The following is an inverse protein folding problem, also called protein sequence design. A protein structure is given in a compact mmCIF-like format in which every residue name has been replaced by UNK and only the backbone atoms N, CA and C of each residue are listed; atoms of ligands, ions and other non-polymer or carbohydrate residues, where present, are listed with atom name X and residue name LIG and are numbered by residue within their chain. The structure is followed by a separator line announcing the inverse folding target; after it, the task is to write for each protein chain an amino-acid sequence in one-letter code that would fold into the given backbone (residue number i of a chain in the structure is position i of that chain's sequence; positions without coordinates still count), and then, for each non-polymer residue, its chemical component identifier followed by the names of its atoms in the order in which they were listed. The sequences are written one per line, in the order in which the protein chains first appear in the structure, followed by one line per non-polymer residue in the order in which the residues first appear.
data_IF_928576804006
#
_entry.id   IF_928576804006
#
_cell.length_a   1.000
_cell.length_b   1.000
_cell.length_c   1.000
_cell.angle_alpha   90.00
_cell.angle_beta   90.00
_cell.angle_gamma   90.00
#
_symmetry.space_group_name_H-M   'P 1'
#
loop_
_entity.id
_entity.type
_entity.pdbx_description
1 polymer ?
#
# COMPACT_ATOMS: atom_id res chain seq x y z
N UNK A 1 -34.87 13.32 -16.48
CA UNK A 1 -34.69 13.76 -15.26
C UNK A 1 -32.97 14.33 -15.67
N UNK A 2 -33.32 15.89 -16.06
CA UNK A 2 -32.02 16.82 -16.56
C UNK A 2 -30.87 17.43 -15.33
N UNK A 3 -30.13 16.67 -14.99
CA UNK A 3 -29.22 16.74 -13.90
C UNK A 3 -28.62 18.23 -14.60
N UNK A 4 -28.99 19.48 -14.15
CA UNK A 4 -28.36 20.91 -14.39
C UNK A 4 -27.15 20.78 -13.22
N UNK A 5 -26.01 21.31 -14.81
CA UNK A 5 -24.25 21.96 -14.02
C UNK A 5 -24.08 22.49 -12.87
N UNK A 6 -24.17 22.28 -12.17
CA UNK A 6 -24.00 22.74 -10.98
C UNK A 6 -22.57 23.76 -11.46
N UNK A 7 -22.63 24.57 -11.73
CA UNK A 7 -21.09 25.29 -11.89
C UNK A 7 -19.53 24.55 -12.89
N UNK A 8 -19.20 25.54 -13.52
CA UNK A 8 -18.20 24.92 -14.29
C UNK A 8 -17.01 25.59 -13.53
N UNK A 9 -15.96 25.07 -12.96
CA UNK A 9 -14.97 25.41 -12.21
C UNK A 9 -13.48 25.28 -13.09
N UNK A 10 -12.93 26.26 -13.64
CA UNK A 10 -11.56 26.21 -14.47
C UNK A 10 -10.13 26.40 -13.61
N UNK A 11 -9.35 25.35 -14.07
CA UNK A 11 -8.49 25.40 -13.12
C UNK A 11 -6.94 25.74 -13.72
N UNK A 12 -6.47 26.90 -13.47
CA UNK A 12 -5.25 27.31 -14.03
C UNK A 12 -3.46 26.52 -13.86
N UNK A 13 -3.23 25.38 -14.41
CA UNK A 13 -2.68 24.65 -13.80
C UNK A 13 -0.99 25.02 -14.67
N UNK A 14 0.16 24.85 -13.64
CA UNK A 14 1.86 24.86 -14.03
C UNK A 14 1.74 23.89 -14.90
N UNK A 15 2.69 24.48 -16.21
CA UNK A 15 3.43 22.86 -16.99
C UNK A 15 3.70 21.46 -16.58
N UNK A 16 4.02 21.69 -15.13
CA UNK A 16 4.47 20.10 -14.26
C UNK A 16 2.92 19.70 -13.87
N UNK A 17 2.14 20.28 -13.66
CA UNK A 17 0.29 20.24 -12.90
C UNK A 17 0.05 19.63 -14.26
N UNK A 18 -0.34 20.04 -15.23
CA UNK A 18 -0.85 19.46 -16.59
C UNK A 18 -0.34 18.18 -17.44
N UNK A 19 1.39 18.13 -17.06
CA UNK A 19 1.79 17.03 -17.01
C UNK A 19 1.30 15.75 -16.46
N UNK A 20 1.03 15.69 -15.30
CA UNK A 20 0.67 15.01 -14.06
C UNK A 20 -0.63 14.77 -14.26
N UNK A 21 -1.46 15.52 -14.67
CA UNK A 21 -2.75 15.23 -15.30
C UNK A 21 -3.07 14.26 -16.18
N UNK A 22 -1.87 14.69 -17.50
CA UNK A 22 -2.36 14.04 -18.78
C UNK A 22 -1.49 12.17 -18.35
N UNK A 23 -0.88 12.02 -16.94
CA UNK A 23 -0.12 10.72 -16.22
C UNK A 23 -1.42 10.50 -15.82
N UNK A 24 -1.99 10.70 -14.85
CA UNK A 24 -3.32 10.52 -14.72
C UNK A 24 -4.60 10.04 -15.23
N UNK A 25 -4.72 10.49 -16.68
CA UNK A 25 -5.54 10.15 -17.54
C UNK A 25 -4.86 8.98 -18.05
N UNK A 26 -4.20 8.41 -18.27
CA UNK A 26 -3.46 7.08 -19.03
C UNK A 26 -3.86 6.34 -17.54
N UNK A 27 -3.19 6.58 -16.63
CA UNK A 27 -3.34 5.51 -15.64
C UNK A 27 -4.66 5.13 -15.38
N UNK A 28 -5.78 5.76 -15.32
CA UNK A 28 -7.16 5.96 -15.26
C UNK A 28 -7.69 5.67 -16.23
N UNK A 29 -7.44 5.46 -17.51
CA UNK A 29 -8.19 4.93 -18.70
C UNK A 29 -9.30 6.14 -19.51
N UNK A 30 -9.22 7.37 -18.40
CA UNK A 30 -10.04 8.51 -18.58
C UNK A 30 -9.58 9.36 -19.73
N UNK A 31 -10.67 9.91 -21.03
CA UNK A 31 -10.79 11.00 -21.78
C UNK A 31 -10.45 12.35 -21.27
N UNK A 32 -10.74 12.79 -20.48
CA UNK A 32 -10.73 14.05 -19.67
C UNK A 32 -9.72 13.75 -18.04
N UNK A 33 -9.71 15.23 -18.06
CA UNK A 33 -8.70 15.27 -16.31
C UNK A 33 -10.15 15.37 -15.68
N UNK A 34 -11.30 15.90 -15.87
CA UNK A 34 -12.46 16.14 -15.07
C UNK A 34 -12.83 14.98 -14.71
N UNK A 35 -12.79 13.84 -15.45
CA UNK A 35 -13.12 12.54 -15.37
C UNK A 35 -12.27 11.87 -14.48
N UNK A 36 -10.94 12.46 -14.66
CA UNK A 36 -10.04 10.94 -14.44
C UNK A 36 -10.05 11.66 -12.99
N UNK A 37 -9.89 13.02 -12.54
CA UNK A 37 -10.31 13.50 -11.11
C UNK A 37 -11.14 13.23 -10.57
N UNK A 38 -12.69 13.02 -11.17
CA UNK A 38 -13.73 13.04 -10.29
C UNK A 38 -13.66 11.25 -10.25
N UNK A 39 -13.25 10.25 -11.04
CA UNK A 39 -12.59 8.79 -10.84
C UNK A 39 -12.02 8.37 -9.63
N UNK A 40 -11.15 9.32 -9.15
CA UNK A 40 -10.08 9.30 -8.49
C UNK A 40 -10.58 9.71 -6.89
N UNK A 41 -11.54 11.02 -6.94
CA UNK A 41 -11.89 11.69 -5.84
C UNK A 41 -12.84 10.15 -5.28
N UNK A 42 -13.98 9.16 -6.41
CA UNK A 42 -14.80 8.73 -5.58
C UNK A 42 -14.50 7.20 -5.36
N UNK A 43 -12.88 6.72 -5.90
CA UNK A 43 -12.72 5.69 -6.02
C UNK A 43 -11.72 5.69 -4.38
N UNK A 44 -11.47 6.94 -4.09
CA UNK A 44 -10.29 6.87 -3.02
C UNK A 44 -10.25 6.39 -1.75
N UNK A 45 -11.66 6.35 -1.20
CA UNK A 45 -12.60 5.44 -0.10
C UNK A 45 -11.97 3.47 0.12
N UNK A 46 -12.09 3.29 -1.16
CA UNK A 46 -12.14 2.05 -1.10
C UNK A 46 -10.24 1.66 -1.72
N UNK A 47 -9.71 2.80 -2.22
CA UNK A 47 -8.11 2.67 -2.45
C UNK A 47 -7.54 2.91 -0.93
N UNK A 48 -7.91 3.57 -0.05
CA UNK A 48 -7.80 3.26 1.38
C UNK A 48 -8.05 2.28 2.15
N UNK A 49 -8.77 1.74 1.71
CA UNK A 49 -9.53 0.57 2.62
C UNK A 49 -8.78 -0.77 2.26
N UNK A 50 -8.43 -0.54 0.64
CA UNK A 50 -7.47 -1.58 -0.03
C UNK A 50 -5.96 -1.70 0.62
N UNK A 51 -5.50 0.00 0.68
CA UNK A 51 -3.98 -0.22 0.99
C UNK A 51 -3.90 -0.55 2.87
N UNK A 52 -4.45 0.12 3.60
CA UNK A 52 -4.76 -0.81 5.02
C UNK A 52 -5.14 -1.90 5.35
N UNK A 53 -5.69 -2.74 4.48
CA UNK A 53 -6.09 -4.36 4.40
C UNK A 53 -4.53 -5.03 3.46
N UNK A 54 -3.99 -4.45 2.85
CA UNK A 54 -2.73 -5.14 2.44
C UNK A 54 -1.64 -4.84 3.46
N UNK A 55 -1.41 -3.39 3.66
CA UNK A 55 -0.24 -3.19 5.19
C UNK A 55 -0.84 -4.24 6.30
N UNK A 56 -1.85 -4.59 6.47
CA UNK A 56 -1.89 -5.36 7.70
C UNK A 56 -1.44 -6.96 7.78
N UNK A 57 -1.77 -7.43 6.50
CA UNK A 57 -1.36 -8.68 5.88
C UNK A 57 -0.29 -8.74 5.83
N UNK A 58 0.47 -7.46 5.34
CA UNK A 58 2.14 -7.60 5.47
C UNK A 58 2.96 -7.77 6.75
N UNK A 59 1.97 -6.78 7.78
CA UNK A 59 2.20 -6.93 9.09
C UNK A 59 2.17 -8.48 9.32
N UNK A 60 1.33 -8.94 9.90
CA UNK A 60 0.79 -10.43 10.10
C UNK A 60 1.92 -11.48 9.10
N UNK A 61 2.35 -11.26 8.47
CA UNK A 61 3.92 -12.41 7.61
C UNK A 61 4.56 -11.86 8.29
N UNK A 62 4.94 -10.80 8.63
CA UNK A 62 6.48 -9.93 9.31
C UNK A 62 6.45 -10.69 10.52
N UNK A 63 4.87 -10.23 11.68
CA UNK A 63 4.94 -10.94 13.17
C UNK A 63 4.95 -12.35 12.57
N UNK A 64 4.77 -13.28 12.04
CA UNK A 64 4.82 -14.72 11.82
C UNK A 64 6.52 -15.13 11.55
N UNK A 65 6.97 -14.29 10.48
CA UNK A 65 8.43 -14.88 10.35
C UNK A 65 9.25 -14.43 11.35
N UNK A 66 8.76 -13.41 12.07
CA UNK A 66 9.92 -13.16 13.66
C UNK A 66 9.51 -13.56 14.51
N UNK A 67 8.80 -14.19 14.74
CA UNK A 67 7.94 -15.37 15.77
C UNK A 67 8.50 -16.86 15.28
N UNK A 68 9.07 -17.09 14.42
CA UNK A 68 9.91 -18.28 13.62
C UNK A 68 11.31 -17.83 13.80
N UNK A 69 11.60 -16.93 13.20
CA UNK A 69 13.25 -16.55 13.73
C UNK A 69 13.56 -16.69 15.15
N UNK A 70 12.62 -16.09 16.21
CA UNK A 70 13.10 -16.23 17.38
C UNK A 70 12.54 -17.68 17.95
N UNK A 71 12.24 -18.55 17.82
CA UNK A 71 12.21 -20.08 17.67
C UNK A 71 13.49 -20.69 17.20
N UNK A 72 13.71 -20.43 15.87
CA UNK A 72 15.04 -20.90 15.83
C UNK A 72 16.27 -20.51 15.84
N UNK A 73 16.19 -19.20 16.49
CA UNK A 73 17.65 -18.70 17.88
C UNK A 73 17.41 -20.03 18.75
N UNK A 74 16.34 -20.20 19.57
CA UNK A 74 16.05 -20.72 20.82
C UNK A 74 16.43 -22.20 20.72
N UNK A 75 15.96 -22.57 19.78
CA UNK A 75 16.58 -23.94 19.28
C UNK A 75 18.30 -24.03 18.85
N UNK A 76 19.00 -23.16 18.24
CA UNK A 76 20.39 -23.18 18.10
C UNK A 76 20.96 -23.19 19.53
N UNK A 77 20.42 -22.44 20.31
CA UNK A 77 20.98 -21.56 21.92
C UNK A 77 21.28 -23.08 22.40
N UNK A 78 19.70 -23.87 22.83
CA UNK A 78 19.21 -25.20 23.16
C UNK A 78 20.52 -26.08 22.77
N UNK A 79 20.69 -26.21 21.49
CA UNK A 79 21.33 -27.02 20.87
C UNK A 79 23.29 -26.45 21.08
N UNK A 80 23.72 -25.27 21.93
CA UNK A 80 25.05 -25.23 21.91
C UNK A 80 25.12 -25.33 23.20
N UNK A 81 23.88 -25.06 23.85
CA UNK A 81 23.94 -25.30 25.42
C UNK A 81 23.81 -27.38 25.68
N UNK A 82 23.55 -27.76 25.23
CA UNK A 82 23.94 -29.55 24.97
C UNK A 82 25.12 -29.90 24.29
N UNK A 83 25.77 -29.16 23.68
CA UNK A 83 26.72 -29.36 22.68
C UNK A 83 27.92 -29.05 23.83
N UNK A 84 27.55 -27.72 24.84
CA UNK A 84 28.51 -27.63 25.77
C UNK A 84 29.11 -28.51 27.07
N UNK A 85 27.44 -29.24 27.40
CA UNK A 85 27.52 -30.51 28.32
C UNK A 85 28.09 -31.37 28.05
N UNK A 86 28.20 -31.85 26.76
CA UNK A 86 28.33 -33.31 25.97
C UNK A 86 30.11 -33.12 25.73
N UNK A 87 30.97 -31.98 25.81
CA UNK A 87 32.50 -31.74 25.78
C UNK A 87 32.92 -31.60 27.53
N UNK A 88 32.10 -31.26 28.25
CA UNK A 88 32.68 -31.52 29.66
C UNK A 88 32.52 -32.76 30.48
N UNK A 89 32.17 -34.70 29.62
CA UNK A 89 31.94 -35.28 30.36
C UNK A 89 33.33 -36.29 29.58
#
# INVERSE_FOLDING_TARGET
MSTEKASTLTLRLTAEEAEALEQLKRITGKRTGSEAIKYIVKEYPRFVSNYKQQADKHRDVEQKYDRLCHKVDRYFSALDDLQAESLKQ
#
